data_IF_694606262313
#
_entry.id   IF_694606262313
#
_cell.length_a   1.000
_cell.length_b   1.000
_cell.length_c   1.000
_cell.angle_alpha   90.00
_cell.angle_beta   90.00
_cell.angle_gamma   90.00
#
_symmetry.space_group_name_H-M   'P 1'
#
loop_
_entity.id
_entity.type
_entity.pdbx_description
1 polymer ?
#
# COMPACT_ATOMS: atom_id res chain seq x y z
N UNK A 1 -23.86 8.46 -33.96
CA UNK A 1 -23.76 7.20 -34.00
C UNK A 1 -22.58 7.56 -33.01
N UNK A 2 -22.51 6.73 -31.74
CA UNK A 2 -21.20 6.40 -30.88
C UNK A 2 -20.29 5.99 -32.05
N UNK A 3 -18.62 6.56 -31.60
CA UNK A 3 -17.83 5.85 -32.07
C UNK A 3 -16.94 5.66 -30.97
N UNK A 4 -16.59 4.05 -30.60
CA UNK A 4 -15.77 3.57 -29.62
C UNK A 4 -15.16 3.06 -30.20
N UNK A 5 -13.74 4.62 -29.76
CA UNK A 5 -12.08 3.90 -29.91
C UNK A 5 -11.41 3.31 -29.05
N UNK A 6 -10.93 2.03 -29.13
CA UNK A 6 -10.21 1.75 -27.79
C UNK A 6 -8.61 1.93 -28.08
N UNK A 7 -7.93 2.57 -26.87
CA UNK A 7 -6.57 3.62 -27.19
C UNK A 7 -6.21 2.95 -25.88
N UNK A 8 -4.85 2.61 -26.07
CA UNK A 8 -4.07 1.85 -24.94
C UNK A 8 -4.07 0.46 -24.76
N UNK A 9 -3.62 -0.23 -25.40
CA UNK A 9 -3.53 -1.72 -25.09
C UNK A 9 -2.39 -2.42 -24.32
N UNK A 10 -2.05 -2.96 -23.62
CA UNK A 10 -1.28 -3.29 -22.26
C UNK A 10 -1.18 -4.23 -22.08
N UNK A 11 -0.04 -5.40 -21.49
CA UNK A 11 0.27 -6.45 -20.98
C UNK A 11 0.92 -6.29 -19.86
N UNK A 12 0.09 -6.70 -18.98
CA UNK A 12 0.96 -6.97 -17.40
C UNK A 12 1.30 -8.14 -16.87
N UNK A 13 2.38 -8.44 -16.73
CA UNK A 13 2.99 -10.03 -16.52
C UNK A 13 3.48 -9.69 -14.83
N UNK A 14 2.56 -10.66 -14.35
CA UNK A 14 2.92 -11.10 -12.61
C UNK A 14 3.60 -11.99 -12.27
N UNK A 15 4.54 -11.96 -11.29
CA UNK A 15 5.54 -12.83 -10.46
C UNK A 15 4.54 -14.13 -10.02
N UNK A 16 5.19 -15.27 -10.15
CA UNK A 16 4.36 -16.03 -8.83
C UNK A 16 4.87 -15.31 -7.63
N UNK A 17 3.97 -16.05 -6.51
CA UNK A 17 4.55 -15.92 -5.16
C UNK A 17 6.11 -16.47 -4.90
N UNK A 18 6.94 -15.76 -3.68
CA UNK A 18 8.02 -16.38 -3.63
C UNK A 18 8.50 -17.85 -3.33
N UNK A 19 7.09 -18.09 -2.31
CA UNK A 19 7.20 -19.20 -2.12
C UNK A 19 6.02 -20.47 -2.51
N UNK A 20 5.87 -20.02 -3.92
CA UNK A 20 5.45 -21.02 -4.62
C UNK A 20 6.46 -21.57 -5.75
N UNK A 21 6.61 -23.17 -5.18
CA UNK A 21 7.50 -23.23 -6.04
C UNK A 21 6.73 -24.81 -6.94
N UNK A 22 5.96 -24.49 -7.46
CA UNK A 22 5.18 -25.06 -8.44
C UNK A 22 4.45 -26.43 -8.07
N UNK A 23 5.12 -27.33 -7.14
CA UNK A 23 4.64 -28.50 -6.84
C UNK A 23 3.97 -28.36 -5.57
N UNK A 24 4.24 -27.74 -4.53
CA UNK A 24 3.88 -26.91 -3.02
C UNK A 24 3.86 -25.61 -3.11
N UNK A 25 3.48 -24.90 -2.36
CA UNK A 25 3.64 -23.23 -1.79
C UNK A 25 3.73 -23.48 -0.50
N UNK A 26 4.73 -22.33 0.00
CA UNK A 26 4.99 -21.88 1.53
C UNK A 26 5.04 -20.41 1.30
N UNK A 27 4.68 -19.89 3.02
CA UNK A 27 4.51 -18.49 3.10
C UNK A 27 5.64 -17.95 2.56
N UNK A 28 5.92 -16.89 1.80
CA UNK A 28 6.43 -16.02 1.21
C UNK A 28 7.51 -15.73 2.61
N UNK A 29 7.30 -15.45 3.84
CA UNK A 29 7.83 -15.20 5.21
C UNK A 29 9.03 -16.63 5.26
N UNK A 30 8.29 -17.59 4.85
CA UNK A 30 9.16 -18.50 5.24
C UNK A 30 10.35 -18.71 4.18
N UNK A 31 9.82 -18.42 2.66
CA UNK A 31 10.68 -18.19 1.58
C UNK A 31 11.58 -17.27 1.35
N UNK A 32 11.56 -15.83 2.37
CA UNK A 32 12.61 -15.17 2.00
C UNK A 32 12.41 -14.43 3.16
N UNK A 33 13.57 -13.62 3.82
CA UNK A 33 13.76 -12.99 5.06
C UNK A 33 13.34 -11.53 4.39
N UNK A 34 13.74 -11.05 3.41
CA UNK A 34 13.16 -9.57 2.59
C UNK A 34 12.07 -9.96 1.09
N UNK A 35 11.41 -9.77 1.62
CA UNK A 35 9.99 -10.40 0.46
C UNK A 35 10.21 -8.92 -0.34
N UNK A 36 9.82 -7.72 -0.08
CA UNK A 36 10.23 -6.75 -1.06
C UNK A 36 11.30 -6.62 -2.05
N UNK A 37 12.65 -6.71 -1.37
CA UNK A 37 13.95 -7.21 -2.10
C UNK A 37 13.91 -8.53 -3.33
N UNK A 38 13.46 -9.61 -2.58
CA UNK A 38 13.33 -10.51 -4.03
C UNK A 38 12.12 -10.60 -4.49
N UNK A 39 10.75 -9.98 -4.96
CA UNK A 39 9.99 -9.94 -5.52
C UNK A 39 10.58 -8.98 -6.66
N UNK A 40 11.24 -8.14 -6.49
CA UNK A 40 11.74 -6.69 -7.14
C UNK A 40 12.96 -7.33 -7.89
N UNK A 41 13.47 -8.41 -7.37
CA UNK A 41 14.81 -8.86 -8.24
C UNK A 41 14.20 -9.72 -9.02
N UNK A 42 12.94 -10.84 -8.65
CA UNK A 42 12.40 -11.72 -9.57
C UNK A 42 11.76 -11.00 -11.04
N UNK A 43 11.21 -9.65 -10.32
CA UNK A 43 10.34 -9.17 -11.47
C UNK A 43 11.49 -8.39 -12.60
N UNK A 44 12.49 -7.83 -12.67
CA UNK A 44 13.97 -7.20 -12.64
C UNK A 44 14.31 -8.68 -14.03
N UNK A 45 14.26 -9.91 -13.48
CA UNK A 45 14.93 -11.14 -13.76
C UNK A 45 13.62 -11.20 -15.05
N UNK A 46 12.11 -11.59 -15.31
CA UNK A 46 11.06 -11.81 -15.83
C UNK A 46 11.25 -10.67 -16.77
N UNK A 47 11.42 -9.10 -16.75
CA UNK A 47 11.77 -8.16 -17.48
C UNK A 47 12.68 -8.29 -18.28
N UNK A 48 13.87 -8.96 -18.13
CA UNK A 48 15.52 -9.37 -18.71
C UNK A 48 15.24 -10.18 -19.67
N UNK A 49 13.76 -11.22 -19.36
CA UNK A 49 13.76 -12.47 -19.98
C UNK A 49 12.90 -12.39 -21.25
N UNK A 50 11.55 -11.56 -21.12
CA UNK A 50 11.03 -11.07 -21.80
C UNK A 50 11.37 -10.67 -22.51
N UNK A 51 12.68 -9.12 -22.94
CA UNK A 51 12.65 -8.43 -23.43
C UNK A 51 14.13 -9.42 -24.46
N UNK A 52 14.85 -10.45 -23.99
CA UNK A 52 15.54 -11.45 -25.05
C UNK A 52 14.72 -12.49 -25.82
N UNK A 53 13.27 -12.77 -25.06
CA UNK A 53 12.90 -13.66 -25.98
C UNK A 53 11.54 -13.31 -26.73
N UNK A 54 10.84 -12.16 -26.53
CA UNK A 54 9.77 -12.04 -27.31
C UNK A 54 10.08 -10.34 -28.35
N UNK A 55 9.80 -10.88 -29.25
CA UNK A 55 9.85 -9.81 -30.58
C UNK A 55 8.60 -8.53 -30.43
N UNK A 56 9.08 -7.39 -30.81
CA UNK A 56 8.55 -6.35 -30.81
C UNK A 56 7.84 -5.78 -29.20
N UNK A 57 8.89 -6.15 -28.76
CA UNK A 57 9.19 -5.57 -27.28
C UNK A 57 9.65 -3.92 -27.02
N UNK A 58 8.94 -2.77 -27.20
CA UNK A 58 9.59 -1.49 -27.53
C UNK A 58 9.82 -1.06 -25.87
N UNK A 59 9.22 -1.44 -24.56
CA UNK A 59 9.88 -1.48 -23.32
C UNK A 59 8.99 -2.37 -22.66
N UNK A 60 9.97 -2.55 -21.44
CA UNK A 60 9.26 -3.35 -20.05
C UNK A 60 9.71 -2.50 -18.91
N UNK A 61 8.71 -2.52 -17.82
CA UNK A 61 8.29 -1.58 -16.72
C UNK A 61 7.59 -2.46 -16.00
N UNK A 62 9.14 -2.34 -15.04
CA UNK A 62 8.35 -3.13 -13.04
C UNK A 62 7.56 -2.25 -12.42
N UNK A 63 6.14 -1.87 -12.80
CA UNK A 63 5.02 -1.29 -12.01
C UNK A 63 4.81 -2.05 -10.19
N UNK A 64 4.91 -0.90 -9.50
CA UNK A 64 4.36 -1.37 -8.12
C UNK A 64 3.56 -0.70 -7.68
N UNK A 65 2.52 -1.13 -6.84
CA UNK A 65 1.70 -0.23 -5.91
C UNK A 65 2.15 -0.09 -4.53
N UNK A 66 2.36 1.44 -4.38
CA UNK A 66 2.85 1.55 -2.91
C UNK A 66 1.86 1.34 -2.02
N UNK A 67 1.63 0.73 -0.96
CA UNK A 67 0.45 0.60 0.61
C UNK A 67 1.15 1.10 1.60
N UNK A 68 0.77 1.95 2.21
CA UNK A 68 1.05 2.44 3.79
C UNK A 68 0.12 1.34 4.55
N UNK A 69 0.94 1.12 4.98
CA UNK A 69 0.35 0.25 6.55
C UNK A 69 0.75 0.62 7.93
N UNK A 70 -0.50 0.77 9.31
CA UNK A 70 0.40 0.85 10.36
C UNK A 70 1.03 -0.22 11.13
N UNK A 71 2.12 0.30 11.53
CA UNK A 71 3.00 -0.85 12.41
C UNK A 71 2.46 -1.54 13.40
N UNK A 72 1.46 -0.24 14.06
CA UNK A 72 0.68 -1.14 15.58
C UNK A 72 -0.33 -2.31 15.08
N UNK A 73 -1.24 -1.70 13.93
CA UNK A 73 -2.33 -2.67 13.13
C UNK A 73 -2.71 -3.41 12.54
N UNK A 74 -1.55 -3.01 11.77
CA UNK A 74 -1.36 -3.77 10.27
C UNK A 74 -2.56 -3.43 9.07
N UNK A 75 -3.00 -2.28 9.42
CA UNK A 75 -4.47 -1.96 8.46
C UNK A 75 -3.66 -1.63 7.86
N UNK A 76 -4.55 -0.86 6.59
CA UNK A 76 -3.98 0.11 5.79
C UNK A 76 -3.81 1.47 6.19
N UNK A 77 -2.89 2.66 6.71
CA UNK A 77 -2.46 3.69 6.84
C UNK A 77 -3.57 4.63 6.22
N UNK A 78 -4.67 5.33 6.97
CA UNK A 78 -5.11 6.35 6.73
C UNK A 78 -5.48 7.71 7.31
N UNK A 79 -5.26 8.68 6.58
CA UNK A 79 -5.00 9.57 7.81
C UNK A 79 -6.29 10.77 7.40
N UNK A 80 -6.58 11.96 8.11
CA UNK A 80 -7.39 13.02 8.28
C UNK A 80 -6.79 13.49 6.65
N UNK A 81 -7.36 14.21 5.74
CA UNK A 81 -7.04 15.34 5.11
C UNK A 81 -7.66 16.59 5.27
N UNK A 82 -7.13 17.68 4.61
CA UNK A 82 -7.64 18.38 5.07
C UNK A 82 -9.47 18.87 5.11
N UNK A 83 -9.87 18.78 4.03
CA UNK A 83 -11.10 18.62 4.16
C UNK A 83 -11.79 18.25 5.45
N UNK A 84 -11.45 16.58 5.77
CA UNK A 84 -11.99 15.96 7.25
C UNK A 84 -11.81 16.69 8.29
N UNK A 85 -10.53 16.90 8.32
CA UNK A 85 -9.60 17.94 9.29
C UNK A 85 -10.91 19.18 9.39
N UNK A 86 -11.28 20.07 8.30
CA UNK A 86 -12.27 21.21 8.36
C UNK A 86 -13.77 20.66 8.81
N UNK A 87 -13.64 19.64 8.96
CA UNK A 87 -15.43 18.99 9.07
C UNK A 87 -15.56 18.26 10.65
N UNK A 88 -16.11 19.11 11.87
CA UNK A 88 -16.31 18.09 12.81
C UNK A 88 -17.03 17.18 12.93
N UNK A 89 -17.79 16.55 11.81
CA UNK A 89 -18.49 15.37 11.76
C UNK A 89 -17.54 14.12 11.20
N UNK A 90 -15.69 14.57 11.18
CA UNK A 90 -15.20 13.22 10.66
C UNK A 90 -13.95 13.36 11.73
N UNK A 91 -13.98 14.69 13.07
CA UNK A 91 -13.20 14.66 13.92
C UNK A 91 -13.31 13.31 14.80
N UNK A 92 -12.00 12.54 15.39
CA UNK A 92 -11.66 11.82 16.45
C UNK A 92 -12.41 12.68 17.79
N UNK A 93 -11.89 14.10 17.57
CA UNK A 93 -11.85 15.18 18.83
C UNK A 93 -12.17 16.46 18.23
N UNK A 94 -12.32 17.60 19.29
CA UNK A 94 -12.40 18.59 18.96
C UNK A 94 -10.54 19.03 19.12
N UNK A 95 -9.93 18.02 19.17
CA UNK A 95 -8.04 18.93 18.64
C UNK A 95 -7.82 17.74 17.18
N UNK A 96 -8.43 17.30 16.64
CA UNK A 96 -8.63 16.47 15.10
C UNK A 96 -7.66 17.27 14.54
N UNK A 97 -6.52 16.92 13.17
CA UNK A 97 -5.88 18.07 12.38
C UNK A 97 -5.65 17.25 11.18
N UNK A 98 -5.33 17.62 9.95
CA UNK A 98 -5.05 17.65 8.97
C UNK A 98 -3.24 16.41 9.19
N UNK A 99 -3.51 15.13 8.53
CA UNK A 99 -2.34 14.29 8.58
C UNK A 99 -2.37 13.63 9.79
N UNK A 100 -3.72 13.61 10.89
CA UNK A 100 -3.95 12.85 11.89
C UNK A 100 -4.37 10.83 11.11
N UNK A 101 -3.52 10.07 11.78
CA UNK A 101 -3.82 8.96 11.27
C UNK A 101 -5.22 8.68 12.19
N UNK A 102 -6.16 7.71 11.25
CA UNK A 102 -7.26 7.32 11.91
C UNK A 102 -7.29 5.73 12.09
N UNK A 103 -6.50 4.67 11.29
CA UNK A 103 -6.42 3.55 11.50
C UNK A 103 -6.47 2.85 13.17
N UNK A 104 -5.97 3.77 13.97
CA UNK A 104 -6.21 2.92 15.73
C UNK A 104 -5.49 3.67 16.44
N UNK A 105 -5.96 3.85 17.79
CA UNK A 105 -5.86 4.59 19.05
C UNK A 105 -4.21 4.86 19.29
N UNK A 106 -3.39 3.99 19.23
CA UNK A 106 -1.89 3.56 18.82
C UNK A 106 -1.07 4.76 18.19
N UNK A 107 -1.59 4.81 16.70
CA UNK A 107 -1.23 5.24 15.77
C UNK A 107 -1.36 7.11 16.21
N UNK A 108 -2.81 7.48 16.89
CA UNK A 108 -3.08 8.49 17.43
C UNK A 108 -2.25 8.91 17.85
N UNK A 109 -2.61 8.67 18.96
CA UNK A 109 -1.56 8.90 20.55
C UNK A 109 -0.34 8.83 20.04
N UNK A 110 0.61 8.36 19.39
CA UNK A 110 2.43 8.65 18.88
C UNK A 110 2.18 9.75 18.29
N UNK A 111 1.02 10.12 17.06
CA UNK A 111 1.01 11.24 16.48
C UNK A 111 1.01 12.24 17.26
N UNK A 112 0.05 12.15 18.18
CA UNK A 112 -0.27 13.68 19.04
C UNK A 112 0.96 14.14 20.13
N UNK A 113 1.76 12.34 20.54
CA UNK A 113 2.21 12.84 21.54
C UNK A 113 3.74 13.71 20.75
N UNK A 114 3.98 13.36 19.20
CA UNK A 114 5.15 13.85 18.91
C UNK A 114 4.83 15.64 18.27
N UNK A 115 3.66 15.94 18.32
CA UNK A 115 3.09 16.79 17.80
C UNK A 115 2.49 17.76 19.02
N UNK A 116 2.56 17.66 20.20
CA UNK A 116 2.28 17.68 21.59
C UNK A 116 0.81 18.33 21.61
N UNK A 117 0.05 17.72 20.77
CA UNK A 117 -1.76 17.44 20.75
C UNK A 117 -2.09 16.53 22.05
N UNK A 118 -3.00 17.04 22.89
CA UNK A 118 -3.69 16.55 23.68
C UNK A 118 -4.12 15.16 23.32
N UNK A 119 -4.16 14.41 24.22
CA UNK A 119 -4.66 12.77 23.81
C UNK A 119 -5.96 12.63 23.66
N UNK A 120 -6.37 11.58 23.38
CA UNK A 120 -7.62 11.27 22.36
C UNK A 120 -8.54 11.70 23.71
N UNK A 121 -9.69 12.27 23.64
CA UNK A 121 -10.63 12.29 24.85
C UNK A 121 -11.21 11.29 24.11
N UNK A 122 -11.24 9.89 25.26
CA UNK A 122 -12.63 8.84 25.32
C UNK A 122 -13.56 9.49 26.04
N UNK A 123 -14.31 10.24 25.21
CA UNK A 123 -15.60 10.12 26.17
C UNK A 123 -16.45 9.03 26.58
N UNK A 124 -16.43 8.80 27.84
CA UNK A 124 -16.65 7.25 28.70
C UNK A 124 -17.93 7.04 27.98
N UNK A 125 -18.06 5.53 27.89
CA UNK A 125 -19.08 4.84 27.74
C UNK A 125 -19.01 4.11 29.04
N UNK A 126 -20.12 3.72 29.84
CA UNK A 126 -20.13 3.19 31.50
C UNK A 126 -19.44 1.14 31.54
#
# INVERSE_FOLDING_TARGET
MKNTAREDYRIVITPRRLGDLGWMSISDRMASSDIERDTRERCEEMAEQVKRHVDNVGSVEVQFTEVHTCSHCFLTWEELTAEEAANPSTWIDEHSVEGEPVCCDKAIAEFRTERGIPAEQQDGAP
#
